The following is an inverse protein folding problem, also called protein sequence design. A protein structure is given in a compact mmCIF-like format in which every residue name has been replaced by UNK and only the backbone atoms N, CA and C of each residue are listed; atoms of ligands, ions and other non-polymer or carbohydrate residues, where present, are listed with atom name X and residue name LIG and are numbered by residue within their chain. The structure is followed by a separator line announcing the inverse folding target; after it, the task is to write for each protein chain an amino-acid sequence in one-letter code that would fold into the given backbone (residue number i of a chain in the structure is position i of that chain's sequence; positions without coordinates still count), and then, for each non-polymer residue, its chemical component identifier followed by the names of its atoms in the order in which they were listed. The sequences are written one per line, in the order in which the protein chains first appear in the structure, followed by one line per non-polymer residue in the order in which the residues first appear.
data_IF_743288583178
#
_entry.id   IF_743288583178
#
_cell.length_a   1.000
_cell.length_b   1.000
_cell.length_c   1.000
_cell.angle_alpha   90.00
_cell.angle_beta   90.00
_cell.angle_gamma   90.00
#
_symmetry.space_group_name_H-M   'P 1'
#
loop_
_entity.id
_entity.type
_entity.pdbx_description
1 polymer ?
#
# COMPACT_ATOMS: atom_id res chain seq x y z
N UNK A 1 -14.48 -26.02 -18.59
CA UNK A 1 -13.47 -24.83 -18.91
C UNK A 1 -13.64 -23.58 -17.87
N UNK A 2 -15.07 -23.97 -17.39
CA UNK A 2 -15.00 -22.68 -15.58
C UNK A 2 -13.93 -22.87 -14.99
N UNK A 3 -13.73 -24.12 -14.93
CA UNK A 3 -13.01 -24.49 -13.22
C UNK A 3 -11.63 -24.57 -13.69
N UNK A 4 -11.02 -24.39 -14.70
CA UNK A 4 -9.51 -23.89 -15.20
C UNK A 4 -9.22 -22.51 -14.97
N UNK A 5 -10.01 -21.88 -15.30
CA UNK A 5 -9.89 -19.97 -15.46
C UNK A 5 -9.93 -20.00 -13.65
N UNK A 6 -10.84 -20.23 -13.01
CA UNK A 6 -10.44 -20.55 -11.31
C UNK A 6 -9.83 -21.05 -10.53
N UNK A 7 -8.84 -22.41 -10.87
CA UNK A 7 -7.93 -22.49 -10.56
C UNK A 7 -5.96 -21.85 -10.71
N UNK A 8 -6.33 -20.99 -12.20
CA UNK A 8 -5.62 -20.28 -12.68
C UNK A 8 -5.51 -18.84 -11.31
N UNK A 9 -6.54 -18.20 -11.57
CA UNK A 9 -6.78 -17.26 -10.89
C UNK A 9 -6.69 -17.12 -9.26
N UNK A 10 -6.76 -18.13 -8.64
CA UNK A 10 -6.30 -18.67 -7.16
C UNK A 10 -5.29 -19.00 -7.36
N UNK A 11 -4.65 -19.30 -8.39
CA UNK A 11 -2.53 -19.69 -7.34
C UNK A 11 -2.70 -18.54 -7.77
N UNK A 12 -2.06 -17.32 -8.80
CA UNK A 12 -1.66 -16.56 -8.85
C UNK A 12 -2.02 -15.63 -7.80
N UNK A 13 -2.82 -15.65 -6.55
CA UNK A 13 -2.94 -14.36 -5.78
C UNK A 13 -2.14 -15.82 -4.06
N UNK A 14 -2.89 -17.09 -4.26
CA UNK A 14 -2.31 -17.96 -3.32
C UNK A 14 -0.50 -18.05 -2.99
N UNK A 15 0.01 -18.09 -4.23
CA UNK A 15 1.80 -18.28 -4.29
C UNK A 15 1.92 -17.04 -3.64
N UNK A 16 1.94 -15.98 -3.99
CA UNK A 16 2.56 -14.72 -2.88
C UNK A 16 2.07 -14.57 -1.80
N UNK A 17 0.31 -14.84 -1.47
CA UNK A 17 0.17 -15.35 0.12
C UNK A 17 1.01 -16.34 1.01
N UNK A 18 0.97 -17.28 0.42
CA UNK A 18 1.96 -18.41 1.01
C UNK A 18 3.11 -18.03 1.02
N UNK A 19 3.46 -17.53 0.18
CA UNK A 19 4.80 -17.17 0.32
C UNK A 19 5.30 -16.61 1.58
N UNK A 20 4.29 -15.15 1.36
CA UNK A 20 4.42 -14.21 3.12
C UNK A 20 4.31 -15.28 4.11
N UNK A 21 3.18 -15.19 4.15
CA UNK A 21 2.80 -16.44 5.11
C UNK A 21 4.28 -17.33 5.92
N UNK A 22 4.80 -17.92 4.77
CA UNK A 22 5.63 -19.26 5.04
C UNK A 22 6.66 -18.61 5.53
N UNK A 23 7.72 -17.27 4.82
CA UNK A 23 8.25 -16.59 4.80
C UNK A 23 8.33 -15.77 6.68
N UNK A 24 7.49 -15.24 7.00
CA UNK A 24 6.74 -14.76 8.27
C UNK A 24 6.98 -16.25 9.05
N UNK A 25 6.43 -17.38 8.78
CA UNK A 25 5.97 -18.23 10.11
C UNK A 25 7.62 -18.86 10.38
N UNK A 26 8.35 -19.01 8.98
CA UNK A 26 9.96 -19.47 9.01
C UNK A 26 10.63 -18.26 9.77
N UNK A 27 10.53 -17.04 9.98
CA UNK A 27 11.28 -16.18 10.34
C UNK A 27 11.08 -16.33 11.75
N UNK A 28 9.67 -15.99 11.81
CA UNK A 28 8.70 -16.43 13.56
C UNK A 28 9.54 -17.29 14.65
N UNK A 29 9.76 -18.77 14.04
CA UNK A 29 10.17 -19.94 13.95
C UNK A 29 11.85 -20.42 14.50
N UNK A 30 12.47 -19.32 13.96
CA UNK A 30 13.81 -19.05 13.63
C UNK A 30 14.24 -18.57 14.61
N UNK A 31 13.75 -17.16 15.02
CA UNK A 31 14.09 -16.48 16.11
C UNK A 31 14.31 -16.99 17.60
N UNK A 32 15.13 -18.03 17.52
CA UNK A 32 15.86 -18.10 18.98
C UNK A 32 17.12 -17.74 19.20
N UNK A 33 17.17 -16.60 20.15
CA UNK A 33 18.54 -16.00 20.70
C UNK A 33 18.60 -16.20 21.98
N UNK A 34 19.00 -17.06 21.97
CA UNK A 34 19.97 -17.73 23.87
C UNK A 34 20.89 -15.90 23.69
N UNK A 35 21.15 -15.41 24.88
CA UNK A 35 21.40 -14.06 24.89
C UNK A 35 23.35 -14.26 24.31
N UNK A 36 23.74 -13.84 23.31
CA UNK A 36 25.12 -13.54 23.66
C UNK A 36 25.11 -12.47 24.08
N UNK A 37 25.67 -11.64 24.88
CA UNK A 37 26.28 -10.55 25.24
C UNK A 37 27.31 -9.61 23.92
N UNK A 38 27.17 -9.56 22.79
CA UNK A 38 27.16 -8.94 21.84
C UNK A 38 27.79 -7.20 22.80
N UNK A 39 28.32 -6.96 22.58
CA UNK A 39 29.02 -5.67 22.76
C UNK A 39 28.50 -4.56 22.25
N UNK A 40 27.62 -3.76 22.91
CA UNK A 40 26.70 -3.13 22.13
C UNK A 40 27.85 -2.06 21.15
N UNK A 41 28.42 -2.01 20.54
CA UNK A 41 29.00 -1.18 19.64
C UNK A 41 28.00 0.12 19.45
N UNK A 42 28.87 1.26 20.22
CA UNK A 42 28.30 2.78 20.09
C UNK A 42 27.56 3.35 18.91
N UNK A 43 28.62 2.75 18.06
CA UNK A 43 28.07 3.24 16.42
C UNK A 43 26.66 2.54 16.19
N UNK A 44 25.90 1.11 16.51
CA UNK A 44 24.77 0.49 16.31
C UNK A 44 23.46 1.12 16.99
N UNK A 45 24.24 1.86 18.11
CA UNK A 45 22.95 2.84 18.75
C UNK A 45 22.63 4.06 18.66
N UNK A 46 24.01 4.76 17.89
CA UNK A 46 23.42 5.93 17.37
C UNK A 46 22.96 6.08 16.00
N UNK A 47 22.81 4.44 14.90
CA UNK A 47 22.54 4.42 13.63
C UNK A 47 21.04 4.38 13.86
N UNK A 48 20.53 3.53 15.09
CA UNK A 48 19.41 3.11 15.51
C UNK A 48 18.94 4.32 15.56
N UNK A 49 19.25 5.20 16.16
CA UNK A 49 18.51 6.23 16.84
C UNK A 49 17.86 7.73 15.30
N UNK A 50 19.17 7.77 15.14
CA UNK A 50 19.25 8.41 13.33
C UNK A 50 18.25 7.60 12.41
N UNK A 51 18.46 6.60 12.28
CA UNK A 51 17.25 5.77 11.08
C UNK A 51 16.22 6.03 11.83
N UNK A 52 15.45 5.75 13.23
CA UNK A 52 14.49 5.96 13.99
C UNK A 52 13.93 7.43 13.49
N UNK A 53 14.64 8.38 13.45
CA UNK A 53 14.14 9.85 13.39
C UNK A 53 13.64 10.56 11.55
N UNK A 54 14.41 9.41 11.31
CA UNK A 54 13.80 9.31 10.08
C UNK A 54 12.54 8.92 9.28
N UNK A 55 12.76 7.93 9.65
CA UNK A 55 11.49 6.60 9.73
C UNK A 55 9.92 7.90 10.22
N UNK A 56 10.46 8.43 11.20
CA UNK A 56 9.18 9.12 11.95
C UNK A 56 8.97 10.46 11.25
N UNK A 57 10.09 11.15 10.42
CA UNK A 57 10.19 12.17 9.58
C UNK A 57 9.39 11.93 7.83
N UNK A 58 9.84 10.60 7.60
CA UNK A 58 8.75 10.04 6.38
C UNK A 58 7.09 10.05 6.77
N UNK A 59 7.29 9.89 8.04
CA UNK A 59 6.04 9.41 8.43
C UNK A 59 4.94 10.53 8.48
N UNK A 60 5.19 11.90 9.16
CA UNK A 60 5.00 12.99 9.33
C UNK A 60 4.90 13.81 7.95
N UNK A 61 5.74 13.30 7.02
CA UNK A 61 5.87 14.03 5.82
C UNK A 61 5.05 13.48 4.79
N UNK A 62 4.21 11.79 4.77
CA UNK A 62 3.11 11.51 4.53
C UNK A 62 2.13 11.89 5.07
N UNK A 63 1.27 12.16 6.31
CA UNK A 63 0.58 12.76 7.04
C UNK A 63 0.12 14.59 6.74
N UNK A 64 1.46 15.07 6.35
CA UNK A 64 1.19 16.40 5.64
C UNK A 64 0.75 16.10 4.80
N UNK A 65 1.23 15.31 2.91
CA UNK A 65 0.91 15.38 2.31
C UNK A 65 -0.32 15.19 2.22
N UNK A 66 -0.68 13.29 2.64
CA UNK A 66 -1.96 13.10 2.76
C UNK A 66 -2.86 14.01 3.18
N UNK A 67 -2.92 14.53 4.19
CA UNK A 67 -3.78 15.87 5.15
C UNK A 67 -4.17 16.86 4.00
N UNK A 68 -3.08 17.42 3.43
CA UNK A 68 -3.24 18.14 2.52
C UNK A 68 -4.22 18.29 1.36
N UNK A 69 -3.58 17.13 1.02
CA UNK A 69 -4.87 16.29 -0.20
C UNK A 69 -5.97 16.35 -0.11
N UNK A 70 -6.49 15.78 0.82
CA UNK A 70 -8.21 15.32 1.59
C UNK A 70 -8.54 16.66 1.51
N UNK A 71 -7.61 17.79 2.20
CA UNK A 71 -8.75 19.01 2.89
C UNK A 71 -8.37 19.77 1.42
N UNK A 72 -7.78 19.78 0.45
CA UNK A 72 -7.87 20.62 -0.66
C UNK A 72 -8.83 19.72 -1.60
N UNK A 73 -9.52 18.88 -1.79
CA UNK A 73 -10.46 17.55 -2.19
C UNK A 73 -11.50 17.86 -1.47
N UNK A 74 -11.83 18.01 -0.27
CA UNK A 74 -13.20 18.59 0.41
C UNK A 74 -13.39 19.75 -0.06
N UNK A 75 -12.51 20.72 0.41
CA UNK A 75 -12.47 22.37 0.11
C UNK A 75 -13.17 22.70 -1.15
N UNK A 76 -12.79 21.95 -2.56
CA UNK A 76 -12.95 21.91 -4.09
C UNK A 76 -14.42 21.20 -4.43
N UNK A 77 -14.71 20.49 -3.88
CA UNK A 77 -15.78 19.48 -3.91
C UNK A 77 -17.20 20.30 -3.05
N UNK A 78 -17.15 20.89 -2.44
CA UNK A 78 -17.27 21.71 -1.48
C UNK A 78 -18.35 23.04 -1.94
N UNK A 79 -17.08 23.49 -2.49
CA UNK A 79 -17.65 24.96 -3.50
C UNK A 79 -17.70 24.56 -4.65
N UNK A 80 -17.97 23.10 -5.23
CA UNK A 80 -18.10 23.18 -6.62
C UNK A 80 -20.09 22.53 -6.29
N UNK A 81 -20.31 21.85 -5.40
CA UNK A 81 -21.71 22.02 -4.86
C UNK A 81 -22.31 22.74 -4.34
N UNK A 82 -22.05 23.91 -3.80
CA UNK A 82 -22.42 25.05 -3.92
C UNK A 82 -22.86 26.49 -5.00
N UNK A 83 -22.06 26.00 -5.91
CA UNK A 83 -22.07 26.52 -7.47
C UNK A 83 -22.71 25.88 -8.17
N UNK A 84 -23.79 26.41 -8.81
CA UNK A 84 -24.83 25.80 -9.70
C UNK A 84 -24.18 25.41 -11.07
N UNK A 85 -23.12 25.61 -11.47
CA UNK A 85 -22.79 25.17 -12.40
C UNK A 85 -23.05 23.53 -13.11
N UNK A 86 -23.71 23.58 -14.40
CA UNK A 86 -23.86 22.15 -14.95
C UNK A 86 -22.31 21.28 -15.37
N UNK A 87 -21.26 22.23 -15.03
CA UNK A 87 -19.96 21.22 -15.26
C UNK A 87 -19.79 20.16 -14.40
N UNK A 88 -20.70 19.60 -14.32
CA UNK A 88 -19.83 19.04 -12.87
C UNK A 88 -19.05 17.50 -12.99
N UNK A 89 -19.03 16.92 -14.50
CA UNK A 89 -18.94 15.39 -14.67
C UNK A 89 -17.18 15.76 -14.72
N UNK A 90 -16.79 16.06 -15.83
CA UNK A 90 -15.31 16.49 -16.04
C UNK A 90 -14.28 16.91 -14.31
N UNK A 91 -15.33 17.40 -13.50
CA UNK A 91 -14.40 18.66 -13.06
C UNK A 91 -14.11 17.35 -10.97
N UNK A 92 -14.72 16.52 -11.55
CA UNK A 92 -14.76 14.96 -9.83
C UNK A 92 -13.60 14.49 -10.68
N UNK A 93 -13.83 13.84 -11.28
CA UNK A 93 -12.85 12.80 -12.62
C UNK A 93 -11.25 13.65 -12.13
N UNK A 94 -11.44 14.88 -11.98
CA UNK A 94 -10.07 15.76 -11.98
C UNK A 94 -9.77 15.67 -10.42
N UNK A 95 -10.31 16.26 -9.19
CA UNK A 95 -10.20 16.08 -8.22
C UNK A 95 -9.53 14.25 -7.99
N UNK A 96 -10.70 13.50 -8.16
CA UNK A 96 -10.32 11.86 -7.67
C UNK A 96 -8.86 11.76 -8.48
N UNK A 97 -8.40 12.24 -9.45
CA UNK A 97 -7.19 11.98 -10.38
C UNK A 97 -5.89 12.73 -9.52
N UNK A 98 -6.21 13.94 -9.05
CA UNK A 98 -5.30 15.27 -8.32
C UNK A 98 -5.17 14.22 -6.78
N UNK A 99 -6.33 13.57 -6.50
CA UNK A 99 -6.47 13.00 -5.25
C UNK A 99 -5.37 11.69 -5.28
N UNK A 100 -5.49 10.87 -6.03
CA UNK A 100 -5.13 10.05 -6.35
C UNK A 100 -3.29 9.82 -6.50
N UNK A 101 -2.82 10.89 -7.20
CA UNK A 101 -1.79 11.07 -7.58
C UNK A 101 -0.74 11.47 -6.26
N UNK A 102 -1.37 12.35 -5.61
CA UNK A 102 -0.69 12.60 -3.87
C UNK A 102 -1.22 11.59 -2.71
N UNK A 103 -2.28 10.62 -3.09
CA UNK A 103 -2.00 9.63 -2.11
C UNK A 103 -0.69 8.52 -2.47
N UNK A 104 -0.74 8.42 -3.55
CA UNK A 104 0.33 7.57 -4.02
C UNK A 104 1.65 8.02 -3.30
N UNK A 105 2.11 9.19 -3.56
CA UNK A 105 3.22 9.99 -2.62
C UNK A 105 3.27 9.45 -1.23
N UNK A 106 1.91 10.02 -0.74
CA UNK A 106 2.02 9.64 0.62
C UNK A 106 2.26 8.09 1.59
N UNK A 107 1.79 7.25 -0.24
CA UNK A 107 2.59 5.76 0.23
C UNK A 107 3.96 5.11 0.05
N UNK A 108 4.27 6.26 -0.59
CA UNK A 108 5.91 5.95 -0.90
C UNK A 108 6.64 6.31 0.53
N UNK A 109 6.19 7.64 0.95
CA UNK A 109 6.51 7.32 2.34
C UNK A 109 6.36 7.12 3.91
N UNK A 110 4.94 6.34 3.46
CA UNK A 110 4.92 5.28 4.42
C UNK A 110 6.16 3.74 4.26
N UNK A 111 5.83 3.68 3.27
CA UNK A 111 6.81 2.48 3.18
C UNK A 111 8.08 2.76 2.91
N UNK A 112 8.82 4.13 3.08
CA UNK A 112 10.24 4.71 3.42
C UNK A 112 9.85 4.35 4.67
N UNK A 113 9.25 4.81 5.66
CA UNK A 113 9.21 4.77 7.41
C UNK A 113 9.75 2.96 7.38
N UNK A 114 9.01 2.43 6.84
CA UNK A 114 8.62 0.63 7.20
C UNK A 114 10.02 0.62 6.91
N UNK A 115 10.35 0.10 5.60
CA UNK A 115 11.97 0.05 4.86
C UNK A 115 13.12 0.32 6.36
N UNK A 116 12.67 1.86 6.52
CA UNK A 116 13.93 2.45 7.30
C UNK A 116 14.27 1.38 8.75
N UNK A 117 12.54 1.44 9.56
CA UNK A 117 12.44 0.41 10.59
C UNK A 117 13.15 -0.93 10.61
N UNK A 118 12.56 -1.66 9.77
CA UNK A 118 12.96 -3.34 9.43
C UNK A 118 14.47 -3.14 9.48
N UNK A 119 15.18 -2.35 8.36
CA UNK A 119 16.65 -2.61 8.52
C UNK A 119 17.60 -2.48 9.61
N UNK A 120 17.54 -1.70 10.37
CA UNK A 120 18.04 -1.75 12.04
C UNK A 120 17.72 -2.24 13.06
N UNK A 121 16.55 -2.99 13.35
CA UNK A 121 16.42 -3.95 14.15
C UNK A 121 15.43 -4.64 14.24
N UNK A 122 15.72 -5.50 13.30
CA UNK A 122 14.14 -6.82 13.03
C UNK A 122 13.92 -7.50 14.40
N UNK A 123 13.27 -6.85 15.20
CA UNK A 123 12.68 -7.88 16.33
C UNK A 123 11.83 -8.70 15.44
N UNK A 124 11.45 -9.57 16.61
CA UNK A 124 10.15 -10.72 15.68
C UNK A 124 8.78 -9.56 16.05
N UNK A 125 8.12 -8.69 16.66
CA UNK A 125 7.35 -7.93 16.61
C UNK A 125 7.11 -7.24 14.99
N UNK A 126 8.39 -6.53 14.83
CA UNK A 126 8.56 -5.68 13.57
C UNK A 126 8.57 -6.58 12.46
N UNK A 127 9.51 -7.97 12.29
CA UNK A 127 9.07 -8.79 11.24
C UNK A 127 7.40 -9.07 10.86
N UNK A 128 6.53 -9.36 11.97
CA UNK A 128 5.24 -9.35 11.62
C UNK A 128 4.69 -8.43 11.41
N UNK A 129 5.03 -7.09 11.59
CA UNK A 129 4.36 -5.66 11.20
C UNK A 129 5.00 -5.54 9.74
N UNK A 130 6.06 -5.70 8.91
CA UNK A 130 6.36 -5.67 8.20
C UNK A 130 5.78 -6.74 7.17
N UNK A 131 5.32 -8.00 7.96
CA UNK A 131 5.04 -9.19 7.30
C UNK A 131 3.10 -8.60 6.86
N UNK A 132 2.91 -7.82 7.47
CA UNK A 132 1.45 -7.67 7.59
C UNK A 132 0.93 -6.41 6.52
N UNK A 133 1.88 -5.48 6.94
CA UNK A 133 2.13 -4.06 5.43
C UNK A 133 2.60 -4.93 4.12
N UNK A 134 3.30 -5.77 4.11
CA UNK A 134 3.50 -6.70 2.31
C UNK A 134 2.08 -7.02 2.33
N UNK A 135 1.78 -7.98 3.07
CA UNK A 135 0.24 -8.38 2.69
C UNK A 135 -0.67 -7.36 2.63
N UNK A 136 -0.70 -6.67 3.27
CA UNK A 136 -1.98 -5.73 2.99
C UNK A 136 -1.59 -5.13 1.64
N UNK A 137 -0.65 -4.45 1.46
CA UNK A 137 -0.50 -3.88 -0.32
C UNK A 137 -0.55 -4.99 -1.06
N UNK A 138 -0.17 -6.31 -1.16
CA UNK A 138 -0.22 -7.78 -2.38
C UNK A 138 -2.16 -7.79 -2.39
N UNK A 139 -2.86 -7.43 -0.92
CA UNK A 139 -4.14 -7.77 -1.05
C UNK A 139 -5.10 -6.80 -1.99
N UNK A 140 -4.33 -5.29 -1.29
CA UNK A 140 -4.44 -3.65 -2.53
C UNK A 140 -4.54 -4.08 -3.48
N UNK A 141 -3.26 -4.46 -3.83
CA UNK A 141 -3.08 -4.22 -5.61
C UNK A 141 -3.75 -5.13 -6.31
N UNK A 142 -4.05 -6.87 -5.98
CA UNK A 142 -5.00 -7.77 -6.34
C UNK A 142 -6.33 -7.11 -6.70
N UNK A 143 -6.56 -6.54 -5.64
CA UNK A 143 -7.96 -6.25 -5.45
C UNK A 143 -8.15 -5.22 -6.39
N UNK A 144 -7.26 -4.26 -6.79
CA UNK A 144 -7.18 -3.23 -7.50
C UNK A 144 -7.09 -3.75 -9.07
N UNK A 145 -6.48 -4.66 -9.01
CA UNK A 145 -6.15 -5.04 -10.88
C UNK A 145 -6.89 -5.75 -11.44
N UNK A 146 -8.12 -6.22 -9.96
CA UNK A 146 -9.03 -7.37 -10.22
C UNK A 146 -10.44 -6.84 -10.47
N UNK A 147 -10.47 -5.29 -10.11
CA UNK A 147 -11.57 -4.26 -10.32
C UNK A 147 -11.49 -3.93 -11.68
N UNK A 148 -10.32 -3.35 -11.78
CA UNK A 148 -9.67 -2.91 -13.42
C UNK A 148 -10.10 -4.02 -14.81
N UNK A 149 -9.66 -5.21 -14.33
CA UNK A 149 -9.97 -6.15 -15.41
C UNK A 149 -11.72 -6.83 -15.63
N UNK A 150 -12.27 -6.52 -14.42
CA UNK A 150 -14.00 -6.53 -14.98
C UNK A 150 -14.36 -5.43 -15.55
N UNK A 151 -13.86 -4.49 -15.05
CA UNK A 151 -13.99 -3.21 -15.63
C UNK A 151 -13.87 -3.24 -17.45
N UNK A 152 -12.96 -4.05 -17.66
CA UNK A 152 -12.41 -3.52 -19.00
C UNK A 152 -13.14 -4.85 -19.92
N UNK A 153 -13.48 -6.33 -19.42
CA UNK A 153 -14.14 -6.88 -19.99
C UNK A 153 -15.72 -6.78 -20.16
N UNK A 154 -15.75 -5.26 -19.33
CA UNK A 154 -17.81 -4.94 -19.36
C UNK A 154 -17.45 -4.19 -20.28
N UNK A 155 -16.55 -3.18 -21.02
CA UNK A 155 -16.56 -2.40 -21.88
C UNK A 155 -16.19 -2.97 -23.39
N UNK A 156 -15.54 -4.04 -23.21
CA UNK A 156 -15.63 -4.53 -24.66
C UNK A 156 -16.71 -5.59 -24.94
N UNK A 157 -17.64 -5.93 -23.94
CA UNK A 157 -19.06 -6.71 -23.83
C UNK A 157 -19.91 -6.00 -24.33
N UNK A 158 -19.95 -4.43 -24.82
CA UNK A 158 -21.31 -3.20 -24.78
C UNK A 158 -20.55 -2.99 -26.20
N UNK A 159 -19.16 -2.85 -26.85
CA UNK A 159 -18.87 -2.21 -28.19
C UNK A 159 -19.42 -3.47 -29.07
N UNK A 160 -19.18 -5.10 -28.76
CA UNK A 160 -19.86 -6.00 -29.39
C UNK A 160 -21.29 -6.52 -30.20
N UNK A 161 -21.88 -6.02 -28.66
CA UNK A 161 -23.69 -5.89 -28.79
C UNK A 161 -23.86 -4.95 -29.39
N UNK A 162 -23.29 -3.51 -29.38
CA UNK A 162 -23.68 -2.65 -30.28
C UNK A 162 -23.43 -2.42 -32.12
N UNK A 163 -22.79 -3.52 -32.67
CA UNK A 163 -22.27 -4.06 -33.83
C UNK A 163 -23.22 -5.26 -34.25
N UNK A 164 -24.03 -5.80 -33.59
CA UNK A 164 -25.31 -6.40 -34.82
C UNK A 164 -26.43 -5.99 -33.95
#
# INVERSE_FOLDING_TARGET
MKQEKMRDSLSTVLLPIALIFGLVLLLSLNVESPGIHEASNPLESGLKVIVSYLAVGAEIAAALVIGGAILRAITSYLRQLFSRSKQHYDSTESIRLKLGRVLTLGLEFTVASDILRTAVAPTRQDILNLGAIVLLRTLLNYFLEQEINQVEQSSFRKQEGDRL
#
